data_IF_141295481132
#
_entry.id   IF_141295481132
#
_cell.length_a   1.000
_cell.length_b   1.000
_cell.length_c   1.000
_cell.angle_alpha   90.00
_cell.angle_beta   90.00
_cell.angle_gamma   90.00
#
_symmetry.space_group_name_H-M   'P 1'
#
loop_
_entity.id
_entity.type
_entity.pdbx_description
1 polymer ?
#
# COMPACT_ATOMS: atom_id res chain seq x y z
N UNK A 1 22.74 67.53 -32.87
CA UNK A 1 22.50 66.32 -32.63
C UNK A 1 23.76 65.82 -32.03
N UNK A 2 24.70 65.69 -30.96
CA UNK A 2 25.43 64.89 -31.00
C UNK A 2 25.59 63.58 -29.54
N UNK A 3 25.87 62.67 -30.45
CA UNK A 3 26.07 61.61 -30.07
C UNK A 3 27.20 61.23 -29.08
N UNK A 4 26.90 60.94 -27.63
CA UNK A 4 28.06 60.95 -26.56
C UNK A 4 27.69 59.60 -26.57
N UNK A 5 29.04 58.75 -26.83
CA UNK A 5 28.79 57.73 -26.39
C UNK A 5 30.28 57.41 -25.01
N UNK A 6 29.58 56.97 -24.04
CA UNK A 6 29.65 57.13 -22.57
C UNK A 6 31.00 55.48 -22.75
N UNK A 7 32.21 55.67 -23.07
CA UNK A 7 33.26 54.52 -22.61
C UNK A 7 32.96 54.08 -21.40
N UNK A 8 32.47 53.17 -20.57
CA UNK A 8 32.66 53.16 -19.48
C UNK A 8 33.68 51.90 -18.91
N UNK A 9 34.99 52.76 -18.66
CA UNK A 9 35.77 51.87 -18.19
C UNK A 9 36.08 50.63 -17.56
N UNK A 10 35.61 49.64 -17.02
CA UNK A 10 35.30 48.80 -16.00
C UNK A 10 36.73 48.42 -15.56
N UNK A 11 37.21 48.52 -14.75
CA UNK A 11 38.64 47.58 -14.34
C UNK A 11 38.45 45.80 -14.37
N UNK A 12 39.34 45.83 -14.31
CA UNK A 12 39.36 43.97 -14.88
C UNK A 12 39.36 43.16 -13.50
N UNK A 13 39.12 44.02 -12.33
CA UNK A 13 38.64 43.01 -11.15
C UNK A 13 37.19 43.33 -10.96
N UNK A 14 36.65 44.10 -11.40
CA UNK A 14 35.16 44.29 -11.52
C UNK A 14 34.69 43.39 -12.81
N UNK A 15 35.15 43.12 -13.74
CA UNK A 15 34.80 41.82 -15.28
C UNK A 15 35.28 40.90 -14.45
N UNK A 16 35.72 40.55 -13.66
CA UNK A 16 36.00 39.13 -13.47
C UNK A 16 35.14 38.66 -11.84
N UNK A 17 34.53 39.81 -11.44
CA UNK A 17 33.70 39.52 -10.49
C UNK A 17 32.37 39.38 -11.06
N UNK A 18 31.81 39.82 -11.76
CA UNK A 18 30.73 40.18 -12.47
C UNK A 18 30.35 38.66 -13.33
N UNK A 19 31.79 38.23 -13.89
CA UNK A 19 31.69 37.29 -14.62
C UNK A 19 31.66 36.06 -13.83
N UNK A 20 32.39 35.55 -12.49
CA UNK A 20 32.28 34.30 -11.62
C UNK A 20 31.09 34.41 -11.05
N UNK A 21 30.09 35.62 -11.16
CA UNK A 21 28.49 35.71 -9.74
C UNK A 21 27.97 35.45 -11.40
N UNK A 22 28.25 35.51 -12.51
CA UNK A 22 27.35 34.90 -13.91
C UNK A 22 27.40 33.58 -13.86
N UNK A 23 28.46 33.41 -14.08
CA UNK A 23 29.46 31.71 -14.07
C UNK A 23 28.09 30.92 -13.03
N UNK A 24 28.05 31.57 -11.82
CA UNK A 24 28.01 30.40 -10.26
C UNK A 24 26.01 31.11 -10.88
N UNK A 25 26.01 31.99 -11.03
CA UNK A 25 24.34 31.78 -11.37
C UNK A 25 23.83 30.83 -12.95
N UNK A 26 24.61 30.75 -13.34
CA UNK A 26 24.58 29.96 -14.76
C UNK A 26 24.38 28.34 -14.44
N UNK A 27 25.48 27.89 -13.32
CA UNK A 27 25.35 26.54 -13.10
C UNK A 27 24.26 26.30 -12.02
N UNK A 28 23.97 27.08 -11.42
CA UNK A 28 22.42 26.88 -10.18
C UNK A 28 21.28 26.59 -10.83
N UNK A 29 21.36 27.02 -12.20
CA UNK A 29 19.92 26.97 -13.03
C UNK A 29 19.86 25.61 -14.09
N UNK A 30 21.11 25.01 -14.13
CA UNK A 30 21.41 23.89 -15.48
C UNK A 30 21.24 22.72 -14.29
N UNK A 31 20.83 22.69 -12.98
CA UNK A 31 20.66 21.56 -12.15
C UNK A 31 18.44 21.05 -12.33
N UNK A 32 18.17 22.23 -13.03
CA UNK A 32 16.29 21.83 -12.70
C UNK A 32 16.03 21.07 -13.76
N UNK A 33 16.17 19.61 -14.08
CA UNK A 33 15.99 18.79 -14.38
C UNK A 33 15.74 17.38 -14.22
N UNK A 34 15.51 17.43 -13.02
CA UNK A 34 14.87 16.01 -12.74
C UNK A 34 13.33 15.73 -12.59
N UNK A 35 12.77 14.52 -13.49
CA UNK A 35 11.53 14.28 -13.77
C UNK A 35 10.85 13.87 -12.27
N UNK A 36 10.28 14.56 -11.75
CA UNK A 36 9.91 14.40 -10.12
C UNK A 36 8.68 13.07 -10.49
N UNK A 37 9.15 11.92 -10.34
CA UNK A 37 8.59 10.64 -10.55
C UNK A 37 7.41 10.84 -9.14
N UNK A 38 6.22 11.52 -9.72
CA UNK A 38 4.98 10.92 -9.15
C UNK A 38 4.81 9.78 -8.64
N UNK A 39 4.90 9.53 -7.19
CA UNK A 39 4.02 8.17 -6.65
C UNK A 39 2.55 7.64 -7.43
N UNK A 40 2.69 6.78 -8.16
CA UNK A 40 1.44 5.61 -8.42
C UNK A 40 0.22 5.04 -8.02
N UNK A 41 1.43 4.77 -6.56
CA UNK A 41 1.05 4.11 -5.56
C UNK A 41 1.13 4.18 -4.30
N UNK A 42 -0.12 4.26 -3.31
CA UNK A 42 0.53 4.51 -1.43
C UNK A 42 0.24 3.45 -1.10
N UNK A 43 1.04 2.65 0.05
CA UNK A 43 0.85 1.18 0.57
C UNK A 43 1.34 2.06 1.80
N UNK A 44 0.37 1.13 2.79
CA UNK A 44 0.22 0.97 3.95
C UNK A 44 0.65 -0.19 4.84
N UNK A 45 1.42 -0.27 5.85
CA UNK A 45 2.14 -1.11 6.48
C UNK A 45 1.19 -1.49 7.48
N UNK A 46 0.33 -2.37 7.50
CA UNK A 46 -0.40 -3.62 8.55
C UNK A 46 0.38 -3.87 9.46
N UNK A 47 1.56 -5.08 9.33
CA UNK A 47 2.24 -5.45 9.66
C UNK A 47 3.94 -5.87 8.76
N UNK A 48 5.05 -6.08 9.43
CA UNK A 48 6.35 -5.82 8.69
C UNK A 48 7.24 -7.29 9.16
N UNK A 49 6.75 -7.84 10.44
CA UNK A 49 7.40 -8.88 11.09
C UNK A 49 6.72 -9.81 10.92
N UNK A 50 7.58 -11.28 10.50
CA UNK A 50 7.56 -12.78 10.80
C UNK A 50 7.01 -13.30 11.83
N UNK A 51 7.61 -13.21 12.87
CA UNK A 51 6.84 -13.73 14.02
C UNK A 51 7.02 -12.47 15.63
N UNK A 52 7.42 -13.53 16.67
CA UNK A 52 7.17 -13.14 18.35
C UNK A 52 6.27 -12.02 18.63
N UNK A 53 5.17 -11.02 17.57
CA UNK A 53 4.90 -10.32 17.82
C UNK A 53 3.69 -10.52 16.65
N UNK A 54 2.21 -11.63 17.38
CA UNK A 54 1.44 -11.79 16.35
C UNK A 54 0.33 -10.88 16.15
N UNK A 55 0.55 -9.63 16.67
CA UNK A 55 0.12 -8.06 16.39
C UNK A 55 1.16 -7.33 15.04
N UNK A 56 1.84 -8.12 14.75
CA UNK A 56 2.88 -7.05 13.94
C UNK A 56 3.49 -8.24 12.43
N UNK A 57 2.36 -9.29 12.26
CA UNK A 57 2.84 -9.97 11.28
C UNK A 57 2.63 -9.42 10.20
N UNK A 58 3.58 -9.63 8.35
CA UNK A 58 3.47 -9.29 7.34
C UNK A 58 2.31 -9.27 6.94
N UNK A 59 1.80 -8.10 6.90
CA UNK A 59 0.76 -7.51 5.81
C UNK A 59 0.43 -6.15 5.20
N UNK A 60 0.53 -5.62 4.08
CA UNK A 60 0.40 -4.29 3.38
C UNK A 60 -0.76 -4.20 2.47
N UNK A 61 -1.58 -2.98 2.49
CA UNK A 61 -2.07 -2.91 1.64
C UNK A 61 -1.76 -1.98 0.59
N UNK A 62 -1.96 -2.28 -0.38
CA UNK A 62 -1.58 -1.46 -1.76
C UNK A 62 -2.74 -1.19 -2.27
N UNK A 63 -2.49 0.50 -2.95
CA UNK A 63 -3.97 1.05 -3.81
C UNK A 63 -3.09 1.94 -4.45
N UNK A 64 -3.46 2.80 -5.72
CA UNK A 64 -3.57 3.51 -6.82
C UNK A 64 -3.85 4.88 -5.94
N UNK A 65 -2.80 5.93 -5.81
CA UNK A 65 -2.67 7.17 -4.90
C UNK A 65 -4.05 7.76 -4.70
N UNK A 66 -4.77 8.07 -5.67
CA UNK A 66 -6.03 8.42 -6.31
C UNK A 66 -7.50 7.41 -5.72
N UNK A 67 -6.79 6.58 -5.42
CA UNK A 67 -7.82 5.75 -4.58
C UNK A 67 -7.68 4.96 -3.24
N UNK A 68 -9.11 4.66 -3.00
CA UNK A 68 -9.28 3.78 -0.96
C UNK A 68 -9.69 2.52 -1.57
N UNK A 69 -9.30 1.58 -2.49
CA UNK A 69 -9.57 0.62 -2.06
C UNK A 69 -8.33 0.03 -2.68
N UNK A 70 -7.93 -1.29 -2.02
CA UNK A 70 -6.44 -1.93 -1.57
C UNK A 70 -7.03 -3.36 -1.97
N UNK A 71 -5.51 -3.64 -2.23
CA UNK A 71 -5.48 -4.72 -2.33
C UNK A 71 -4.36 -5.11 -1.00
N UNK A 72 -4.82 -6.38 -0.29
CA UNK A 72 -4.09 -6.63 0.95
C UNK A 72 -2.74 -7.54 0.51
N UNK A 73 -1.74 -7.52 0.29
CA UNK A 73 -0.20 -8.42 -0.19
C UNK A 73 0.01 -8.96 1.69
N UNK A 74 -0.09 -10.16 1.54
CA UNK A 74 -0.40 -10.88 2.74
C UNK A 74 -1.43 -10.76 3.71
N UNK A 75 -1.66 -11.34 4.95
CA UNK A 75 -2.64 -11.47 5.49
C UNK A 75 -2.15 -11.76 6.86
N UNK A 76 -1.21 -11.97 7.44
CA UNK A 76 -0.52 -12.07 8.66
C UNK A 76 -1.68 -11.16 10.00
N UNK A 77 -1.23 -9.81 9.74
CA UNK A 77 -2.37 -9.01 10.60
C UNK A 77 -3.28 -8.37 9.67
N UNK A 78 -4.14 -8.16 10.13
CA UNK A 78 -5.72 -7.22 9.02
C UNK A 78 -5.88 -6.57 10.55
N UNK A 79 -7.35 -7.03 11.10
CA UNK A 79 -7.44 -5.83 12.02
C UNK A 79 -7.16 -5.16 12.95
N UNK A 80 -6.18 -5.83 13.51
CA UNK A 80 -5.26 -4.79 14.61
C UNK A 80 -4.02 -3.68 13.86
N UNK A 81 -3.94 -4.19 12.83
CA UNK A 81 -2.60 -3.38 12.17
C UNK A 81 -3.67 -1.95 11.35
N UNK A 82 -5.05 -2.63 10.79
CA UNK A 82 -6.06 -1.21 10.22
C UNK A 82 -5.99 -0.42 11.27
N UNK A 83 -6.60 -1.07 12.80
CA UNK A 83 -6.64 -0.11 13.85
C UNK A 83 -5.53 0.71 14.39
N UNK A 84 -4.19 0.38 14.17
CA UNK A 84 -2.82 1.13 14.07
C UNK A 84 -2.75 1.78 13.02
N UNK A 85 -3.31 1.75 12.03
CA UNK A 85 -2.60 2.58 11.15
C UNK A 85 -4.00 4.14 11.05
N UNK A 86 -4.37 3.50 11.33
CA UNK A 86 -6.03 4.65 11.48
C UNK A 86 -5.50 5.25 12.96
N UNK A 87 -4.85 4.87 13.98
CA UNK A 87 -4.30 5.93 15.03
C UNK A 87 -2.83 6.42 14.87
N UNK A 88 -2.25 6.27 13.07
CA UNK A 88 -1.48 6.68 12.59
C UNK A 88 -2.24 7.19 11.02
N UNK A 89 -3.23 7.55 10.98
CA UNK A 89 -3.80 8.94 10.56
C UNK A 89 -3.57 8.39 8.73
N UNK A 90 -3.31 6.87 8.36
CA UNK A 90 -2.83 6.55 7.28
C UNK A 90 -4.61 6.42 6.38
N UNK A 91 -5.77 6.88 6.95
CA UNK A 91 -6.97 6.04 6.17
C UNK A 91 -7.95 7.68 6.53
N UNK A 92 -7.19 8.98 6.80
CA UNK A 92 -8.40 10.06 7.34
C UNK A 92 -9.10 10.53 5.81
N UNK A 93 -9.17 9.88 4.37
CA UNK A 93 -9.74 10.77 3.43
C UNK A 93 -11.55 9.51 3.98
N UNK A 94 -11.21 8.15 4.67
CA UNK A 94 -12.07 7.45 4.82
C UNK A 94 -13.57 7.51 5.63
N UNK A 95 -14.42 7.83 5.05
CA UNK A 95 -16.06 8.19 5.99
C UNK A 95 -16.25 7.17 6.14
N UNK A 96 -16.79 6.64 7.45
CA UNK A 96 -17.81 5.93 7.68
C UNK A 96 -19.53 6.05 7.26
N UNK A 97 -19.93 5.60 6.66
CA UNK A 97 -21.75 6.43 6.94
C UNK A 97 -22.12 6.12 8.44
N UNK A 98 -22.57 7.11 8.94
CA UNK A 98 -23.44 7.69 10.24
C UNK A 98 -24.45 6.38 10.19
N UNK A 99 -25.12 6.09 9.79
CA UNK A 99 -25.71 4.50 10.13
C UNK A 99 -25.18 3.09 9.85
N UNK A 100 -24.19 3.14 9.73
CA UNK A 100 -23.24 2.31 9.52
C UNK A 100 -22.99 1.16 11.06
N UNK A 101 -23.73 -0.26 11.01
CA UNK A 101 -22.82 -0.65 12.52
C UNK A 101 -22.01 -0.86 12.60
N UNK A 102 -21.01 -0.66 11.56
CA UNK A 102 -19.11 -0.86 11.41
C UNK A 102 -18.27 0.03 11.97
N UNK A 103 -17.50 -0.47 12.92
CA UNK A 103 -16.35 0.58 13.47
C UNK A 103 -15.81 0.99 12.36
N UNK A 104 -14.59 1.99 12.22
CA UNK A 104 -14.03 2.30 11.22
C UNK A 104 -13.06 1.37 10.45
N UNK A 105 -12.44 0.37 11.29
CA UNK A 105 -11.60 -0.96 10.74
C UNK A 105 -12.05 -1.74 10.10
N UNK A 106 -13.82 -2.39 11.05
CA UNK A 106 -14.99 -3.17 9.92
C UNK A 106 -15.39 -2.85 8.65
N UNK A 107 -15.41 -1.41 8.66
CA UNK A 107 -15.57 -0.67 7.39
C UNK A 107 -14.23 -0.90 6.53
N UNK A 108 -13.06 -0.75 6.39
CA UNK A 108 -12.36 -0.48 6.03
C UNK A 108 -11.87 -2.16 5.89
N UNK A 109 -11.94 -3.00 6.63
CA UNK A 109 -11.74 -4.49 6.26
C UNK A 109 -13.06 -4.97 5.29
N UNK A 110 -14.19 -4.43 5.41
CA UNK A 110 -15.25 -5.49 5.03
C UNK A 110 -15.19 -4.27 3.43
N UNK A 111 -15.08 -2.71 3.32
CA UNK A 111 -15.49 -2.63 2.11
C UNK A 111 -14.28 -1.36 1.46
N UNK A 112 -13.02 -1.30 1.94
CA UNK A 112 -11.61 -1.08 1.15
C UNK A 112 -10.60 -2.39 1.02
N UNK A 113 -11.00 -3.09 1.98
CA UNK A 113 -10.23 -4.35 1.11
C UNK A 113 -10.71 -5.07 0.50
N UNK A 114 -10.24 -5.38 -0.88
CA UNK A 114 -11.01 -6.03 -2.40
C UNK A 114 -10.31 -7.35 -2.68
N UNK A 115 -9.01 -7.44 -2.36
CA UNK A 115 -8.65 -8.96 -2.50
C UNK A 115 -7.75 -9.33 -1.37
N UNK A 116 -6.86 -10.61 -1.39
CA UNK A 116 -5.67 -10.67 -0.89
C UNK A 116 -5.16 -11.74 -1.64
N UNK A 117 -3.34 -11.00 -2.11
CA UNK A 117 -2.70 -11.57 -2.54
C UNK A 117 -1.35 -12.08 -1.69
N UNK A 118 -2.10 -14.01 -1.81
CA UNK A 118 -0.90 -14.65 -0.43
C UNK A 118 0.14 -14.66 -1.53
N UNK A 119 1.14 -14.94 -0.60
CA UNK A 119 2.81 -15.19 -1.06
C UNK A 119 2.17 -16.56 -0.66
N UNK A 120 2.45 -17.12 0.52
CA UNK A 120 2.12 -18.85 0.62
C UNK A 120 1.71 -18.81 1.96
N UNK A 121 1.36 -20.16 2.47
CA UNK A 121 0.21 -20.31 3.37
C UNK A 121 0.45 -20.40 4.53
N UNK A 122 1.96 -19.83 5.15
CA UNK A 122 2.52 -20.30 6.36
C UNK A 122 1.47 -19.39 7.14
N UNK A 123 1.68 -19.81 8.83
CA UNK A 123 0.33 -18.66 9.13
C UNK A 123 0.36 -17.63 9.73
N UNK A 124 1.89 -16.76 9.52
CA UNK A 124 2.63 -15.52 10.09
C UNK A 124 1.94 -14.70 8.45
N UNK A 125 2.05 -15.38 7.59
CA UNK A 125 1.09 -14.60 6.18
C UNK A 125 -0.34 -14.57 6.18
N UNK A 126 -1.08 -15.43 6.85
CA UNK A 126 -2.19 -15.86 6.68
C UNK A 126 -3.51 -15.57 8.18
N UNK A 127 -2.95 -15.57 9.51
CA UNK A 127 -3.37 -15.48 10.85
C UNK A 127 -4.40 -14.49 10.62
N UNK A 128 -4.27 -13.66 9.98
CA UNK A 128 -5.50 -12.64 10.11
C UNK A 128 -6.20 -12.80 9.42
N UNK A 129 -6.02 -13.34 8.23
CA UNK A 129 -7.00 -13.36 7.04
C UNK A 129 -8.01 -14.47 8.08
N UNK A 130 -7.14 -15.22 8.36
CA UNK A 130 -8.34 -16.61 8.83
C UNK A 130 -8.96 -16.54 10.33
N UNK A 131 -9.09 -15.27 11.14
CA UNK A 131 -9.58 -15.37 12.17
C UNK A 131 -10.54 -14.40 12.06
N UNK A 132 -10.35 -13.02 11.27
CA UNK A 132 -11.27 -11.89 10.79
C UNK A 132 -12.17 -12.77 9.48
N UNK A 133 -12.02 -13.89 9.15
CA UNK A 133 -12.97 -14.64 8.05
C UNK A 133 -14.32 -14.66 8.78
N UNK A 134 -15.10 -14.60 9.72
CA UNK A 134 -16.09 -15.14 10.18
C UNK A 134 -16.59 -13.27 9.83
N UNK A 135 -16.11 -12.59 10.32
CA UNK A 135 -16.09 -11.03 10.08
C UNK A 135 -16.03 -10.06 8.91
N UNK A 136 -15.38 -10.49 8.27
CA UNK A 136 -15.04 -10.08 6.93
C UNK A 136 -16.63 -10.35 5.90
N UNK A 137 -16.09 -10.14 4.54
CA UNK A 137 -16.86 -9.78 3.24
C UNK A 137 -16.09 -10.60 1.95
N UNK A 138 -17.63 -10.95 1.00
CA UNK A 138 -16.53 -11.49 0.47
C UNK A 138 -15.73 -11.03 -1.00
N UNK A 139 -14.70 -10.85 -0.95
CA UNK A 139 -13.70 -11.02 -2.03
C UNK A 139 -12.90 -12.15 -2.82
N UNK A 140 -11.64 -12.04 -3.21
CA UNK A 140 -11.07 -12.82 -3.61
C UNK A 140 -9.84 -13.14 -3.33
N UNK A 141 -9.39 -14.33 -3.15
CA UNK A 141 -7.89 -14.83 -2.62
C UNK A 141 -6.85 -15.01 -3.75
N UNK A 142 -6.09 -14.40 -3.66
CA UNK A 142 -5.09 -14.40 -5.35
C UNK A 142 -3.72 -14.88 -4.48
N UNK A 143 -3.28 -16.26 -5.13
CA UNK A 143 -2.41 -16.95 -5.60
C UNK A 143 -1.51 -17.77 -6.38
N UNK A 144 -0.74 -18.35 -6.09
CA UNK A 144 -0.10 -19.32 -6.98
C UNK A 144 -0.57 -20.91 -6.50
N UNK A 145 -1.18 -21.41 -7.84
CA UNK A 145 -1.79 -22.56 -7.37
C UNK A 145 -1.22 -23.58 -5.85
N UNK A 146 0.18 -23.74 -5.83
CA UNK A 146 0.46 -24.36 -4.74
C UNK A 146 -0.08 -23.49 -3.20
N UNK A 147 0.23 -22.40 -3.17
CA UNK A 147 -0.41 -21.20 -1.93
C UNK A 147 -2.42 -22.13 -2.01
N UNK A 148 -2.79 -21.94 -2.84
CA UNK A 148 -4.31 -21.70 -2.83
C UNK A 148 -4.63 -23.41 -2.51
N UNK A 149 -3.77 -24.02 -3.06
CA UNK A 149 -3.86 -25.69 -2.05
C UNK A 149 -4.12 -25.53 -1.03
N UNK A 150 -2.89 -25.14 -0.80
CA UNK A 150 -2.84 -25.21 1.17
C UNK A 150 -3.51 -24.46 1.41
N UNK A 151 -4.73 -23.09 1.05
CA UNK A 151 -5.41 -22.41 2.24
C UNK A 151 -6.65 -23.58 2.45
N UNK A 152 -7.21 -23.86 0.63
CA UNK A 152 -7.54 -24.93 0.81
C UNK A 152 -8.29 -26.42 1.58
N UNK A 153 -6.77 -27.17 1.29
CA UNK A 153 -6.96 -28.01 2.25
C UNK A 153 -6.63 -28.00 3.58
N UNK A 154 -6.03 -27.36 4.01
CA UNK A 154 -4.92 -27.48 5.45
C UNK A 154 -6.11 -26.26 6.52
N UNK A 155 -6.30 -25.10 6.04
CA UNK A 155 -6.61 -23.83 6.47
C UNK A 155 -8.30 -23.89 6.33
N UNK A 156 -9.12 -23.50 5.19
CA UNK A 156 -10.91 -23.87 5.09
C UNK A 156 -11.34 -25.09 5.02
N UNK A 157 -10.98 -25.61 6.01
CA UNK A 157 -11.40 -27.13 5.30
C UNK A 157 -12.33 -27.74 6.62
N UNK A 158 -13.28 -26.92 7.67
CA UNK A 158 -14.04 -27.53 8.49
C UNK A 158 -13.03 -28.35 9.54
N UNK A 159 -12.03 -28.68 9.74
CA UNK A 159 -11.33 -28.95 10.36
C UNK A 159 -10.54 -28.49 11.42
N UNK A 160 -9.11 -27.23 10.73
CA UNK A 160 -8.90 -26.04 11.15
C UNK A 160 -9.55 -24.87 11.58
N UNK A 161 -10.24 -24.36 10.76
CA UNK A 161 -11.42 -23.09 10.33
C UNK A 161 -12.22 -23.31 9.57
N UNK A 162 -13.62 -23.29 9.77
CA UNK A 162 -14.67 -23.39 8.51
C UNK A 162 -14.83 -23.19 7.64
N UNK A 163 -15.04 -23.82 6.18
CA UNK A 163 -14.82 -23.33 4.96
C UNK A 163 -15.14 -22.30 4.11
N UNK A 164 -14.45 -20.73 4.53
CA UNK A 164 -15.12 -19.82 3.96
C UNK A 164 -14.51 -19.54 2.47
N UNK A 165 -13.85 -20.87 2.06
CA UNK A 165 -13.71 -20.43 0.41
C UNK A 165 -14.75 -20.88 -0.38
N UNK A 166 -14.31 -20.81 -1.80
CA UNK A 166 -15.52 -21.30 -2.74
C UNK A 166 -15.54 -22.86 -2.98
N UNK A 167 -13.94 -23.46 -2.84
CA UNK A 167 -13.95 -24.73 -3.20
C UNK A 167 -13.36 -25.27 -1.84
N UNK A 168 -13.54 -26.67 -2.14
CA UNK A 168 -12.35 -27.85 -1.16
C UNK A 168 -13.81 -28.79 -0.26
N UNK A 169 -13.27 -29.36 1.09
CA UNK A 169 -14.24 -29.94 1.92
C UNK A 169 -14.84 -29.39 2.27
N UNK A 170 -16.18 -29.95 2.10
CA UNK A 170 -17.56 -29.62 2.76
C UNK A 170 -18.06 -28.69 2.35
N UNK A 171 -18.83 -28.11 3.24
CA UNK A 171 -20.10 -26.79 2.41
C UNK A 171 -19.10 -25.62 2.32
N UNK A 172 -19.40 -25.22 1.47
CA UNK A 172 -18.38 -23.78 1.06
C UNK A 172 -19.51 -22.51 1.64
N UNK A 173 -18.60 -21.60 2.45
CA UNK A 173 -19.84 -20.36 2.79
C UNK A 173 -19.80 -19.44 1.95
N UNK A 174 -18.79 -19.57 0.82
CA UNK A 174 -18.35 -19.22 -0.48
C UNK A 174 -18.45 -17.62 -0.10
N UNK A 175 -17.23 -17.14 0.42
CA UNK A 175 -16.74 -16.04 1.24
C UNK A 175 -15.65 -15.16 -0.03
N UNK A 176 -14.61 -16.57 0.10
CA UNK A 176 -12.99 -16.50 -0.25
C UNK A 176 -13.23 -16.89 -2.39
N UNK A 177 -13.40 -16.39 -3.04
CA UNK A 177 -13.25 -17.21 -4.55
C UNK A 177 -11.92 -17.21 -4.58
N UNK A 178 -11.75 -18.36 -5.17
CA UNK A 178 -10.20 -18.31 -5.13
C UNK A 178 -9.66 -18.12 -6.44
N UNK A 179 -8.39 -17.64 -6.82
CA UNK A 179 -7.98 -17.09 -8.11
C UNK A 179 -6.39 -17.60 -7.99
N UNK A 180 -6.05 -18.48 -9.03
CA UNK A 180 -4.82 -18.97 -9.15
C UNK A 180 -4.59 -17.97 -9.96
N UNK A 181 -2.94 -17.55 -10.04
CA UNK A 181 -1.88 -16.86 -10.68
C UNK A 181 -1.04 -17.73 -11.06
N UNK A 182 -1.05 -17.57 -12.45
CA UNK A 182 0.57 -18.14 -13.16
C UNK A 182 1.64 -16.90 -12.96
N UNK A 183 2.94 -17.95 -13.34
CA UNK A 183 4.35 -16.98 -12.80
C UNK A 183 4.83 -16.02 -14.33
#
# INVERSE_FOLDING_TARGET
MKNSYIIVIMSSKLIRTISTIVVLLFISISCYGEDVIQPKFKAIVLGSAGGLSEDNLTSYLLSPINENNFIALDAGTIFYGIKKSIERGSFSEIEVPKDSVLSTEGWILRKHIKAYLISHAHLDHVSGLIINSAADSKKSILGIPKTIDYIREHLFNWEVWPNFGSEGRGFHINQYKYVQLEP
#
